data_IF_474771632641
#
_entry.id   IF_474771632641
#
_cell.length_a   1.000
_cell.length_b   1.000
_cell.length_c   1.000
_cell.angle_alpha   90.00
_cell.angle_beta   90.00
_cell.angle_gamma   90.00
#
_symmetry.space_group_name_H-M   'P 1'
#
loop_
_entity.id
_entity.type
_entity.pdbx_description
1 polymer ?
#
# COMPACT_ATOMS: atom_id res chain seq x y z
N UNK A 1 4.20 13.41 -4.14
CA UNK A 1 3.41 13.77 -2.42
C UNK A 1 3.74 13.46 -1.61
N UNK A 2 3.74 13.98 -0.23
CA UNK A 2 4.44 13.78 0.18
C UNK A 2 2.93 14.25 1.63
N UNK A 3 2.03 13.15 2.19
CA UNK A 3 0.82 13.17 2.96
C UNK A 3 1.00 14.56 4.15
N UNK A 4 0.83 15.47 3.93
CA UNK A 4 1.28 16.95 4.38
C UNK A 4 0.35 16.71 5.75
N UNK A 5 -0.97 15.91 5.62
CA UNK A 5 -1.81 16.03 7.17
C UNK A 5 -1.73 14.42 7.69
N UNK A 6 -1.14 13.61 7.48
CA UNK A 6 -0.68 12.67 7.96
C UNK A 6 -0.11 12.53 9.18
N UNK A 7 -0.13 12.27 10.85
CA UNK A 7 1.04 12.31 11.86
C UNK A 7 1.22 10.83 11.27
N UNK A 8 2.31 10.34 10.91
CA UNK A 8 2.81 9.28 10.92
C UNK A 8 3.16 8.38 12.44
N UNK A 9 3.09 9.41 13.19
CA UNK A 9 3.90 8.73 15.01
C UNK A 9 2.57 8.48 15.42
N UNK A 10 1.40 8.95 15.52
CA UNK A 10 0.21 8.50 15.89
C UNK A 10 -0.17 6.61 14.94
N UNK A 11 -0.05 6.79 13.23
CA UNK A 11 -0.39 5.72 12.62
C UNK A 11 0.59 4.60 12.77
N UNK A 12 2.06 4.76 13.62
CA UNK A 12 2.43 3.62 13.77
C UNK A 12 2.34 3.16 14.86
N UNK A 13 1.49 3.70 15.69
CA UNK A 13 0.72 2.83 17.36
C UNK A 13 0.01 1.62 16.59
N UNK A 14 -0.53 1.53 15.30
CA UNK A 14 -1.53 0.37 15.14
C UNK A 14 -0.45 -0.13 13.75
N UNK A 15 0.41 -1.13 13.85
CA UNK A 15 1.63 -1.61 12.87
C UNK A 15 0.13 -2.38 11.62
N UNK A 16 -0.85 -2.60 11.80
CA UNK A 16 -1.46 -2.84 10.71
C UNK A 16 -2.18 -2.05 9.66
N UNK A 17 -2.90 -0.47 10.47
CA UNK A 17 -3.00 -0.02 9.61
C UNK A 17 -1.68 0.98 9.00
N UNK A 18 -0.62 0.90 10.00
CA UNK A 18 0.44 1.77 9.38
C UNK A 18 0.91 1.03 8.14
N UNK A 19 0.90 -0.35 7.85
CA UNK A 19 1.12 -1.42 6.61
C UNK A 19 -0.12 -1.01 5.38
N UNK A 20 -1.22 -0.98 6.08
CA UNK A 20 -2.30 -0.98 5.18
C UNK A 20 -1.65 0.20 4.54
N UNK A 21 -1.41 1.66 4.96
CA UNK A 21 -1.65 3.04 4.34
C UNK A 21 -0.23 3.36 3.78
N UNK A 22 0.96 2.59 4.31
CA UNK A 22 1.94 2.28 3.73
C UNK A 22 2.24 1.81 2.65
N UNK A 23 1.57 0.20 2.55
CA UNK A 23 1.10 0.28 1.22
C UNK A 23 0.07 0.51 0.04
N UNK A 24 -0.83 1.11 0.17
CA UNK A 24 -1.61 2.28 -0.81
C UNK A 24 -0.59 3.28 -0.64
N UNK A 25 0.50 4.05 -0.23
CA UNK A 25 1.18 4.82 -0.40
C UNK A 25 2.19 5.01 -1.47
N UNK A 26 2.87 3.24 -1.57
CA UNK A 26 3.58 3.15 -1.98
C UNK A 26 2.72 2.50 -3.89
N UNK A 27 1.97 1.87 -3.89
CA UNK A 27 1.29 1.74 -5.04
C UNK A 27 0.20 2.69 -5.33
N UNK A 28 -0.40 3.35 -4.88
CA UNK A 28 -0.89 5.01 -5.67
C UNK A 28 0.29 5.88 -5.77
N UNK A 29 1.43 6.21 -5.29
CA UNK A 29 2.02 7.21 -5.28
C UNK A 29 3.29 7.25 -5.78
N UNK A 30 4.05 5.72 -5.52
CA UNK A 30 5.61 5.23 -5.69
C UNK A 30 6.01 4.76 -4.71
N UNK A 31 7.31 4.17 -5.13
CA UNK A 31 7.78 3.19 -3.85
C UNK A 31 8.96 4.18 -3.29
N UNK A 32 9.52 5.35 -3.97
CA UNK A 32 10.41 6.06 -3.45
C UNK A 32 11.73 5.27 -3.33
N UNK A 33 12.24 4.56 -4.46
CA UNK A 33 12.95 3.68 -3.86
C UNK A 33 13.30 2.70 -3.30
N UNK A 34 12.06 1.96 -2.30
CA UNK A 34 11.78 0.83 -1.97
C UNK A 34 11.02 -0.06 -2.74
N UNK A 35 11.01 -1.56 -2.38
CA UNK A 35 10.12 -2.90 -2.83
C UNK A 35 9.50 -2.99 -1.99
N UNK A 36 8.15 -3.45 -2.87
CA UNK A 36 7.21 -3.87 -1.72
C UNK A 36 7.29 -5.61 -1.87
N UNK A 37 7.12 -6.19 -0.70
CA UNK A 37 7.31 -7.63 -0.34
C UNK A 37 5.65 -8.17 -1.20
N UNK A 38 5.51 -8.88 -2.03
CA UNK A 38 4.25 -9.53 -2.39
C UNK A 38 3.34 -10.41 -1.55
N UNK A 39 3.99 -10.88 -0.11
CA UNK A 39 3.34 -11.41 0.58
C UNK A 39 2.35 -10.66 1.67
N UNK A 40 3.29 -9.32 1.88
CA UNK A 40 2.69 -8.44 2.42
C UNK A 40 1.54 -8.05 2.01
N UNK A 41 1.57 -7.59 0.56
CA UNK A 41 1.35 -7.00 -0.59
C UNK A 41 -0.44 -8.18 -0.60
N UNK A 42 -0.15 -9.54 -0.85
CA UNK A 42 -1.09 -10.30 -0.58
C UNK A 42 -2.13 -10.08 0.32
N UNK A 43 -1.39 -10.12 1.44
CA UNK A 43 -2.39 -10.19 2.63
C UNK A 43 -3.22 -9.37 3.37
N UNK A 44 -2.56 -8.16 3.11
CA UNK A 44 -3.65 -6.63 2.55
C UNK A 44 -4.44 -6.69 1.29
N UNK A 45 -4.41 -6.99 0.63
CA UNK A 45 -4.50 -6.46 -1.24
C UNK A 45 -6.38 -6.67 -0.61
N UNK A 46 -7.32 -7.41 -0.20
CA UNK A 46 -8.79 -7.41 0.19
C UNK A 46 -9.18 -5.81 0.45
N UNK A 47 -8.14 -5.60 1.86
CA UNK A 47 -8.46 -3.98 2.46
C UNK A 47 -7.76 -2.64 1.59
N UNK A 48 -7.07 -2.63 0.70
CA UNK A 48 -6.26 -1.77 0.18
C UNK A 48 -7.15 -0.80 -0.62
N UNK A 49 -7.38 0.15 -0.69
CA UNK A 49 -7.74 1.55 -1.14
C UNK A 49 -6.68 2.07 -2.34
N UNK A 50 -6.84 1.00 -2.97
CA UNK A 50 -5.84 1.67 -4.74
C UNK A 50 -6.88 2.12 -5.46
N UNK A 51 -6.01 3.20 -5.73
CA UNK A 51 -6.27 3.44 -8.05
C UNK A 51 -6.54 2.56 -8.55
N UNK A 52 -8.11 2.77 -9.24
CA UNK A 52 -8.29 1.21 -9.97
C UNK A 52 -7.32 1.23 -11.01
N UNK A 53 -6.68 2.29 -11.68
CA UNK A 53 -5.90 1.39 -12.80
C UNK A 53 -4.61 0.42 -12.33
N UNK A 54 -3.43 1.09 -11.18
CA UNK A 54 -2.96 0.48 -10.57
C UNK A 54 -3.19 -0.79 -9.56
N UNK A 55 -4.83 -0.88 -9.34
CA UNK A 55 -5.45 -1.96 -9.25
C UNK A 55 -4.90 -3.13 -9.38
N UNK A 56 -5.54 -2.49 -10.55
CA UNK A 56 -5.72 -3.43 -12.25
C UNK A 56 -4.15 -4.23 -12.41
N UNK A 57 -3.21 -3.67 -12.71
CA UNK A 57 -1.85 -3.75 -12.79
C UNK A 57 -1.22 -4.47 -12.04
N UNK A 58 -1.38 -4.42 -10.92
CA UNK A 58 -0.92 -5.11 -9.58
C UNK A 58 -1.49 -6.69 -9.21
N UNK A 59 -3.10 -6.47 -9.42
CA UNK A 59 -3.59 -7.85 -9.78
C UNK A 59 -2.89 -8.94 -10.80
N UNK A 60 -2.57 -8.59 -11.65
CA UNK A 60 -2.00 -9.46 -13.28
C UNK A 60 -0.63 -9.46 -12.40
N UNK A 61 0.02 -9.13 -11.04
CA UNK A 61 1.26 -9.42 -11.10
C UNK A 61 1.63 -10.48 -9.93
N UNK A 62 0.40 -10.22 -9.04
CA UNK A 62 0.10 -11.29 -7.47
C UNK A 62 -0.79 -12.77 -8.27
N UNK A 63 -1.06 -13.03 -9.74
CA UNK A 63 -1.76 -13.90 -9.60
C UNK A 63 -3.08 -13.69 -8.83
N UNK A 64 -3.62 -12.86 -8.41
CA UNK A 64 -4.94 -12.98 -8.11
C UNK A 64 -6.21 -12.89 -9.41
N UNK A 65 -6.38 -13.89 -9.72
CA UNK A 65 -8.19 -13.93 -10.60
C UNK A 65 -9.20 -14.30 -10.33
#
# INVERSE_FOLDING_TARGET
MYNWSVDEKILKQDSERYAIWRLEQMVNFGLNGGKIQENELKKYWPRLKLDPARRRFFALLIDEK
#
